data_IF_005650672544
#
_entry.id   IF_005650672544
#
_cell.length_a   1.000
_cell.length_b   1.000
_cell.length_c   1.000
_cell.angle_alpha   90.00
_cell.angle_beta   90.00
_cell.angle_gamma   90.00
#
_symmetry.space_group_name_H-M   'P 1'
#
loop_
_entity.id
_entity.type
_entity.pdbx_description
1 polymer ?
#
# COMPACT_ATOMS: atom_id res chain seq x y z
N UNK A 1 18.69 -0.89 -20.08
CA UNK A 1 17.73 -1.72 -19.61
C UNK A 1 16.81 -0.99 -19.05
N UNK A 2 15.09 -1.27 -18.80
CA UNK A 2 13.77 -0.81 -18.26
C UNK A 2 13.64 -1.72 -17.03
N UNK A 3 13.52 -0.87 -16.14
CA UNK A 3 13.03 -1.71 -14.76
C UNK A 3 11.68 -1.53 -14.54
N UNK A 4 10.91 -2.72 -14.37
CA UNK A 4 9.36 -3.21 -14.20
C UNK A 4 9.85 -3.18 -12.22
N UNK A 5 11.14 -3.75 -11.96
CA UNK A 5 11.05 -4.05 -10.33
C UNK A 5 10.46 -3.42 -9.36
N UNK A 6 10.34 -2.14 -9.43
CA UNK A 6 9.16 -1.75 -8.20
C UNK A 6 8.53 -0.59 -8.74
N UNK A 7 7.61 0.78 -7.96
CA UNK A 7 7.26 2.01 -8.24
C UNK A 7 7.55 3.08 -7.02
N UNK A 8 9.11 2.92 -6.95
CA UNK A 8 9.94 3.51 -6.25
C UNK A 8 11.23 3.68 -6.37
N UNK A 9 11.56 3.63 -7.84
CA UNK A 9 12.77 3.72 -8.58
C UNK A 9 13.15 5.12 -8.74
N UNK A 10 12.32 6.01 -9.30
CA UNK A 10 12.10 7.71 -9.20
C UNK A 10 12.41 8.11 -8.12
N UNK A 11 13.11 9.26 -7.91
CA UNK A 11 13.13 10.08 -6.74
C UNK A 11 11.82 10.65 -6.96
N UNK A 12 11.71 11.95 -6.84
CA UNK A 12 10.09 12.59 -6.74
C UNK A 12 9.14 13.62 -8.13
N UNK A 13 8.03 13.39 -8.11
CA UNK A 13 7.52 14.22 -9.22
C UNK A 13 7.95 15.29 -9.19
N UNK A 14 8.60 15.95 -10.49
CA UNK A 14 8.76 16.97 -10.69
C UNK A 14 8.45 18.47 -10.10
N UNK A 15 6.94 19.11 -9.60
CA UNK A 15 6.60 19.61 -8.94
C UNK A 15 7.10 19.56 -7.42
N UNK A 16 7.41 18.81 -7.03
CA UNK A 16 8.14 18.29 -5.45
C UNK A 16 9.07 18.86 -5.49
N UNK A 17 10.00 18.48 -6.48
CA UNK A 17 11.72 19.19 -6.53
C UNK A 17 11.17 20.71 -6.55
N UNK A 18 10.56 21.56 -7.32
CA UNK A 18 10.24 22.64 -8.01
C UNK A 18 9.90 23.37 -6.32
N UNK A 19 8.48 22.67 -5.52
CA UNK A 19 8.48 23.51 -4.41
C UNK A 19 9.36 22.88 -3.57
N UNK A 20 10.11 21.73 -3.56
CA UNK A 20 11.62 21.89 -2.13
C UNK A 20 12.51 22.78 -2.77
N UNK A 21 12.55 23.48 -3.91
CA UNK A 21 13.58 24.16 -4.28
C UNK A 21 13.25 25.91 -3.48
N UNK A 22 11.75 25.80 -4.00
CA UNK A 22 11.43 27.18 -3.53
C UNK A 22 11.01 27.41 -2.10
N UNK A 23 11.30 26.55 -1.38
CA UNK A 23 11.21 26.47 -0.07
C UNK A 23 12.96 26.49 0.60
N UNK A 24 13.57 25.95 -0.15
CA UNK A 24 14.84 25.66 0.77
C UNK A 24 15.82 26.45 1.57
N UNK A 25 15.24 28.37 1.46
CA UNK A 25 15.99 28.97 2.09
C UNK A 25 15.06 29.59 3.49
N UNK A 26 14.08 28.94 3.45
CA UNK A 26 12.31 29.43 3.89
C UNK A 26 13.13 28.96 5.74
N UNK A 27 12.35 29.74 6.58
CA UNK A 27 11.90 29.01 8.15
C UNK A 27 10.97 28.48 8.50
N UNK A 28 11.17 27.09 8.32
CA UNK A 28 9.79 26.25 9.09
C UNK A 28 10.01 26.14 10.83
N UNK A 29 8.49 25.88 11.16
CA UNK A 29 8.40 24.84 12.78
C UNK A 29 8.98 23.79 12.21
N UNK A 30 9.77 22.64 13.40
CA UNK A 30 10.20 21.50 13.24
C UNK A 30 8.85 20.77 13.31
N UNK A 31 9.08 19.18 13.35
CA UNK A 31 8.52 17.83 13.42
C UNK A 31 6.80 18.26 13.11
N UNK A 32 6.98 18.40 11.74
CA UNK A 32 5.04 18.12 11.20
C UNK A 32 4.17 19.58 11.79
N UNK A 33 4.98 20.67 12.69
CA UNK A 33 4.25 21.89 13.50
C UNK A 33 4.34 23.19 12.49
N UNK A 34 4.59 22.52 10.87
CA UNK A 34 5.01 23.91 10.21
C UNK A 34 3.66 23.81 9.92
N UNK A 35 3.68 24.86 8.34
CA UNK A 35 2.47 25.33 7.88
C UNK A 35 2.01 24.82 6.68
N UNK A 36 3.26 23.83 5.95
CA UNK A 36 2.85 22.61 4.87
C UNK A 36 2.03 21.84 5.31
N UNK A 37 2.53 21.01 6.59
CA UNK A 37 1.79 20.38 7.25
C UNK A 37 0.66 20.64 7.83
N UNK A 38 -0.12 21.56 8.15
CA UNK A 38 -1.23 21.59 8.22
C UNK A 38 -2.46 22.32 7.54
N UNK A 39 -2.02 22.82 6.37
CA UNK A 39 -2.46 22.75 5.71
C UNK A 39 -2.96 21.50 4.47
N UNK A 40 -2.12 20.40 4.48
CA UNK A 40 -2.56 18.96 4.42
C UNK A 40 -3.33 18.46 5.35
N UNK A 41 -3.03 18.35 6.64
CA UNK A 41 -4.39 17.69 7.73
C UNK A 41 -5.82 18.89 7.22
N UNK A 42 -5.48 19.99 7.27
CA UNK A 42 -6.77 20.67 6.76
C UNK A 42 -7.52 19.89 5.36
N UNK A 43 -6.47 19.79 4.75
CA UNK A 43 -6.75 19.63 3.07
C UNK A 43 -7.61 17.63 3.40
N UNK A 44 -6.87 17.10 4.02
CA UNK A 44 -7.75 15.98 4.22
C UNK A 44 -8.72 15.66 5.02
N UNK A 45 -8.84 16.61 6.32
CA UNK A 45 -10.19 16.73 6.96
C UNK A 45 -11.50 17.25 6.18
N UNK A 46 -10.96 17.95 5.53
CA UNK A 46 -12.35 18.38 4.37
C UNK A 46 -13.06 17.37 3.63
N UNK A 47 -11.80 16.25 3.67
CA UNK A 47 -12.34 14.95 2.68
C UNK A 47 -12.73 14.07 3.70
N UNK A 48 -12.91 14.21 4.98
CA UNK A 48 -13.93 13.08 5.71
C UNK A 48 -14.86 13.75 6.29
N UNK A 49 -15.42 12.72 6.69
CA UNK A 49 -17.15 13.47 7.11
C UNK A 49 -16.91 13.82 8.74
N UNK A 50 -16.18 12.77 9.52
CA UNK A 50 -15.73 13.23 10.80
C UNK A 50 -14.08 14.29 10.95
N UNK A 51 -14.28 15.30 11.54
CA UNK A 51 -13.19 16.32 11.18
C UNK A 51 -12.51 16.20 13.10
N UNK A 52 -13.01 15.23 13.78
CA UNK A 52 -11.82 14.70 14.86
C UNK A 52 -10.72 13.87 14.93
N UNK A 53 -10.69 13.67 13.18
CA UNK A 53 -9.32 12.43 12.99
C UNK A 53 -8.24 12.96 13.36
N UNK A 54 -7.48 12.40 13.88
CA UNK A 54 -5.73 12.36 14.12
C UNK A 54 -5.10 11.69 12.68
N UNK A 55 -4.12 13.39 12.62
CA UNK A 55 -3.66 12.96 11.02
C UNK A 55 -2.14 12.91 11.41
N UNK A 56 -1.23 12.53 10.87
CA UNK A 56 0.35 12.11 11.27
C UNK A 56 1.23 12.38 9.85
N UNK A 57 2.00 12.59 10.34
CA UNK A 57 3.39 12.23 8.90
C UNK A 57 4.20 11.08 9.64
N UNK A 58 4.68 9.60 8.70
CA UNK A 58 5.41 8.68 8.72
C UNK A 58 6.27 9.10 7.76
N UNK A 59 7.70 8.33 7.76
CA UNK A 59 8.91 8.61 6.73
C UNK A 59 9.04 7.30 5.94
N UNK A 60 8.72 6.09 6.36
CA UNK A 60 8.77 4.84 5.55
C UNK A 60 7.18 4.15 5.61
N UNK A 61 7.02 3.14 4.93
CA UNK A 61 5.70 2.13 5.18
C UNK A 61 6.00 1.60 6.62
N UNK A 62 6.94 0.58 6.88
CA UNK A 62 7.74 -0.16 7.95
C UNK A 62 7.30 0.68 9.35
N UNK A 63 7.78 2.20 9.29
CA UNK A 63 7.92 2.71 10.47
C UNK A 63 6.30 3.11 10.57
N UNK A 64 5.26 2.96 9.74
CA UNK A 64 3.91 4.14 9.62
C UNK A 64 3.37 2.37 10.44
N UNK A 65 3.96 1.13 9.77
CA UNK A 65 2.81 0.27 10.10
C UNK A 65 3.70 -0.19 11.73
N UNK A 66 4.68 -0.36 12.44
CA UNK A 66 5.21 -0.33 13.59
C UNK A 66 4.96 0.59 14.34
N UNK A 67 4.65 1.93 14.25
CA UNK A 67 4.05 2.94 14.77
C UNK A 67 2.45 2.94 15.48
N UNK A 68 2.11 2.59 13.76
CA UNK A 68 0.18 2.38 14.48
C UNK A 68 -0.26 0.85 15.44
N UNK A 69 0.71 -0.22 14.92
CA UNK A 69 0.85 -1.34 15.45
C UNK A 69 0.92 -0.94 16.96
N UNK A 70 2.34 -0.52 17.79
CA UNK A 70 2.56 -0.44 18.96
C UNK A 70 1.72 0.47 19.97
N UNK A 71 1.15 1.52 18.80
CA UNK A 71 -0.15 2.67 19.73
C UNK A 71 -1.22 2.03 20.08
N UNK A 72 -1.70 1.04 18.99
CA UNK A 72 -2.65 0.35 18.98
C UNK A 72 -2.86 -0.62 20.03
N UNK A 73 -1.79 -1.90 20.31
CA UNK A 73 -1.64 -2.80 21.02
C UNK A 73 -1.03 -3.04 22.40
N UNK A 74 -1.63 -3.49 23.29
CA UNK A 74 -0.86 -3.90 24.53
C UNK A 74 -0.43 -4.95 24.51
N UNK A 75 0.68 -5.34 25.67
CA UNK A 75 1.72 -6.28 25.52
C UNK A 75 1.12 -7.73 25.65
N UNK A 76 0.09 -7.93 25.36
CA UNK A 76 -0.86 -9.49 25.61
C UNK A 76 -1.57 -9.69 24.17
N UNK A 77 -1.79 -8.63 23.45
CA UNK A 77 -2.19 -8.59 22.27
C UNK A 77 -1.67 -9.15 20.92
N UNK A 78 -2.58 -9.42 20.09
CA UNK A 78 -0.96 -9.99 18.30
C UNK A 78 -2.47 -9.24 17.33
N UNK A 79 -1.75 -9.03 16.09
CA UNK A 79 -1.98 -8.56 14.88
C UNK A 79 -2.25 -9.89 13.90
N UNK A 80 -3.50 -10.05 13.68
CA UNK A 80 -3.70 -10.82 12.36
C UNK A 80 -3.52 -10.25 10.63
N UNK A 81 -2.88 -10.87 10.11
CA UNK A 81 -2.36 -10.36 8.65
C UNK A 81 -2.41 -11.82 7.96
N UNK A 82 -2.63 -11.71 6.73
CA UNK A 82 -2.64 -13.12 5.86
C UNK A 82 -1.46 -13.00 5.74
N UNK A 83 -1.20 -14.41 5.22
CA UNK A 83 0.36 -15.02 5.04
C UNK A 83 1.03 -14.57 4.19
N UNK A 84 0.73 -13.63 2.96
CA UNK A 84 1.46 -13.21 2.03
C UNK A 84 1.44 -11.22 2.57
N UNK A 85 1.03 -10.95 3.91
CA UNK A 85 1.06 -9.85 4.02
C UNK A 85 2.13 -9.36 4.48
N UNK A 86 2.89 -7.85 4.30
CA UNK A 86 4.03 -7.39 4.07
C UNK A 86 4.80 -6.90 5.49
N UNK A 87 3.79 -7.08 6.39
CA UNK A 87 4.42 -7.14 8.07
C UNK A 87 4.60 -8.20 8.68
N UNK A 88 4.11 -9.49 7.66
CA UNK A 88 4.46 -11.31 8.04
C UNK A 88 5.72 -10.99 7.69
N UNK A 89 5.70 -10.75 6.20
CA UNK A 89 7.31 -11.32 5.38
C UNK A 89 8.31 -10.30 4.65
N UNK A 90 8.25 -8.78 4.71
CA UNK A 90 8.76 -8.04 4.48
C UNK A 90 9.40 -7.07 5.47
N UNK A 91 8.97 -7.14 6.63
CA UNK A 91 9.53 -6.16 7.31
C UNK A 91 10.58 -6.45 8.62
N UNK A 92 11.43 -7.50 8.70
CA UNK A 92 12.55 -8.23 8.70
C UNK A 92 12.16 -8.19 10.59
N UNK A 93 10.62 -8.54 10.77
CA UNK A 93 10.26 -8.68 12.38
C UNK A 93 10.46 -7.35 12.95
N UNK A 94 10.17 -6.18 12.43
CA UNK A 94 9.75 -5.34 13.10
C UNK A 94 8.72 -4.80 14.20
N UNK A 95 7.25 -5.81 13.50
CA UNK A 95 6.44 -5.54 14.19
C UNK A 95 6.75 -6.44 15.83
N UNK A 96 7.32 -7.77 15.59
CA UNK A 96 7.93 -8.22 16.92
C UNK A 96 8.57 -7.88 17.76
N UNK A 97 9.86 -6.83 16.78
CA UNK A 97 10.43 -5.91 17.80
C UNK A 97 9.96 -5.00 18.81
N UNK A 98 8.33 -4.82 18.42
CA UNK A 98 7.91 -4.11 19.38
C UNK A 98 7.16 -4.73 20.52
N UNK A 99 7.21 -6.16 20.59
CA UNK A 99 7.09 -7.17 21.37
C UNK A 99 5.16 -8.04 21.38
N UNK A 100 5.03 -7.36 19.56
CA UNK A 100 3.58 -8.05 19.45
C UNK A 100 3.89 -9.28 18.75
N UNK A 101 3.08 -10.24 18.83
CA UNK A 101 3.12 -11.73 17.65
C UNK A 101 2.28 -10.96 16.57
N UNK A 102 3.19 -11.04 15.30
CA UNK A 102 1.98 -11.44 14.28
C UNK A 102 1.21 -12.83 14.01
N UNK A 103 -0.07 -12.68 13.68
CA UNK A 103 -0.78 -14.14 13.83
C UNK A 103 -1.25 -14.30 12.80
N UNK A 104 -0.63 -15.30 11.70
CA UNK A 104 -0.58 -15.41 9.76
C UNK A 104 -2.20 -16.43 10.10
N UNK A 105 -2.95 -15.97 8.53
CA UNK A 105 -4.20 -16.85 8.46
C UNK A 105 -4.02 -16.44 6.94
N UNK A 106 -4.57 -17.82 6.59
CA UNK A 106 -4.56 -17.98 5.35
C UNK A 106 -5.49 -17.20 4.22
N UNK A 107 -4.71 -16.55 3.12
CA UNK A 107 -5.02 -15.39 2.15
C UNK A 107 -5.66 -16.45 1.09
N UNK A 108 -6.57 -15.54 0.67
CA UNK A 108 -7.53 -15.79 -1.15
C UNK A 108 -6.95 -14.60 -1.79
N UNK A 109 -6.48 -14.95 -2.98
CA UNK A 109 -5.70 -14.08 -3.39
C UNK A 109 -4.53 -12.50 -2.93
N UNK A 110 -4.17 -12.99 -2.11
CA UNK A 110 -3.68 -11.97 -0.75
C UNK A 110 -4.61 -11.06 -0.22
N UNK A 111 -5.81 -11.79 -0.04
CA UNK A 111 -6.97 -11.27 0.57
C UNK A 111 -7.36 -12.13 2.02
N UNK A 112 -7.49 -11.44 2.69
CA UNK A 112 -8.03 -12.29 4.26
C UNK A 112 -9.79 -11.92 3.99
N UNK A 113 -10.25 -13.28 4.69
CA UNK A 113 -11.79 -13.71 4.57
C UNK A 113 -12.03 -14.08 5.61
N UNK A 114 -13.57 -13.79 6.33
CA UNK A 114 -14.37 -13.93 7.54
C UNK A 114 -13.49 -14.76 7.97
N UNK A 115 -13.74 -15.96 6.97
CA UNK A 115 -13.62 -17.60 7.01
C UNK A 115 -11.95 -17.50 8.23
N UNK A 116 -11.02 -17.29 7.30
CA UNK A 116 -9.74 -17.43 7.75
C UNK A 116 -9.86 -16.78 9.24
N UNK A 117 -10.49 -15.55 9.93
CA UNK A 117 -10.51 -14.94 10.71
C UNK A 117 -11.35 -15.58 11.81
N UNK A 118 -12.08 -16.46 11.26
CA UNK A 118 -12.66 -17.51 12.30
C UNK A 118 -12.07 -18.27 12.89
N UNK A 119 -11.13 -19.17 11.68
CA UNK A 119 -9.93 -20.00 11.96
C UNK A 119 -9.25 -19.32 12.64
N UNK A 120 -8.47 -18.78 12.58
CA UNK A 120 -7.51 -17.69 14.10
C UNK A 120 -8.23 -17.36 15.41
N UNK A 121 -9.52 -16.92 15.27
CA UNK A 121 -9.87 -16.72 16.39
C UNK A 121 -10.38 -18.07 17.50
N UNK A 122 -10.80 -19.06 16.51
CA UNK A 122 -10.99 -20.21 17.56
C UNK A 122 -9.74 -20.96 17.50
N UNK A 123 -8.46 -20.30 17.29
CA UNK A 123 -7.12 -21.31 17.82
C UNK A 123 -6.85 -20.07 18.85
N UNK A 124 -7.25 -18.99 18.78
CA UNK A 124 -7.02 -17.90 19.89
C UNK A 124 -7.34 -17.65 21.00
N UNK A 125 -8.65 -18.66 21.13
CA UNK A 125 -9.52 -18.56 22.41
C UNK A 125 -8.99 -19.26 23.80
N UNK A 126 -8.03 -19.94 23.79
CA UNK A 126 -7.32 -20.31 24.70
C UNK A 126 -6.84 -19.81 25.74
N UNK A 127 -7.17 -19.08 26.19
CA UNK A 127 -6.97 -18.38 27.43
C UNK A 127 -6.18 -19.06 28.58
N UNK A 128 -4.97 -18.73 29.31
CA UNK A 128 -4.01 -17.80 29.03
C UNK A 128 -3.08 -17.93 28.11
N UNK A 129 -3.08 -18.91 27.46
CA UNK A 129 -1.61 -19.75 26.48
C UNK A 129 -1.26 -19.02 25.43
N UNK A 130 -2.54 -18.40 24.85
CA UNK A 130 -2.16 -17.51 24.02
C UNK A 130 -2.53 -15.90 24.18
N UNK A 131 -1.59 -15.04 23.07
CA UNK A 131 -2.12 -14.01 22.89
C UNK A 131 -3.77 -13.94 22.32
N UNK A 132 -3.91 -12.28 22.80
CA UNK A 132 -5.14 -12.20 22.05
C UNK A 132 -5.58 -12.11 20.58
N UNK A 133 -6.25 -12.33 19.58
CA UNK A 133 -6.30 -11.25 18.07
C UNK A 133 -6.98 -10.36 18.33
N UNK A 134 -6.00 -9.25 18.67
CA UNK A 134 -7.17 -8.21 18.88
C UNK A 134 -6.92 -6.79 18.07
N UNK A 135 -6.39 -7.21 16.67
CA UNK A 135 -6.14 -6.45 15.59
C UNK A 135 -6.04 -7.26 13.98
N UNK A 136 -6.56 -6.42 13.14
CA UNK A 136 -6.56 -7.09 11.71
C UNK A 136 -5.98 -6.68 10.79
N UNK A 137 -5.08 -6.73 10.40
CA UNK A 137 -4.06 -5.48 9.47
C UNK A 137 -4.43 -6.32 8.00
N UNK A 138 -4.38 -5.39 6.83
CA UNK A 138 -4.92 -5.85 5.77
C UNK A 138 -4.08 -4.29 5.19
N UNK A 139 -3.22 -5.15 3.77
CA UNK A 139 -3.04 -3.88 2.83
C UNK A 139 -3.82 -3.52 1.38
N UNK A 140 -4.22 -2.50 1.44
CA UNK A 140 -5.03 -2.13 -0.16
C UNK A 140 -4.01 -1.36 -0.70
N UNK A 141 -3.50 -1.47 -2.26
CA UNK A 141 -3.44 -2.83 -2.58
C UNK A 141 -2.66 -3.76 -2.02
N UNK A 142 -3.23 -4.93 -1.87
CA UNK A 142 -2.74 -6.35 -1.15
C UNK A 142 -1.45 -6.57 -2.10
N UNK A 143 -0.58 -7.60 -1.29
CA UNK A 143 0.84 -7.90 -1.89
C UNK A 143 0.57 -8.52 -3.00
N UNK A 144 -0.37 -9.07 -3.77
CA UNK A 144 -0.73 -9.55 -4.99
C UNK A 144 -1.32 -8.49 -5.95
N UNK A 145 -1.64 -7.37 -5.45
CA UNK A 145 -1.77 -6.23 -6.69
C UNK A 145 -3.46 -6.52 -6.31
N UNK A 146 -4.11 -6.91 -5.61
CA UNK A 146 -5.58 -7.02 -5.52
C UNK A 146 -6.42 -6.08 -4.53
N UNK A 147 -7.43 -5.83 -5.15
CA UNK A 147 -7.90 -4.78 -4.70
C UNK A 147 -8.97 -5.25 -3.81
N UNK A 148 -9.53 -4.52 -2.08
CA UNK A 148 -10.17 -4.90 -1.23
C UNK A 148 -11.59 -3.96 -2.01
N UNK A 149 -12.65 -4.65 -2.02
CA UNK A 149 -14.32 -3.57 -2.68
C UNK A 149 -14.50 -3.19 -1.30
N UNK A 150 -15.30 -1.71 -1.72
CA UNK A 150 -15.92 -1.38 -0.44
C UNK A 150 -16.66 -2.41 0.37
N UNK A 151 -17.25 -3.39 -0.22
CA UNK A 151 -17.88 -4.52 0.67
C UNK A 151 -17.29 -5.61 1.24
N UNK A 152 -16.43 -6.12 0.88
CA UNK A 152 -14.85 -6.59 1.61
C UNK A 152 -14.63 -5.72 2.88
N UNK A 153 -15.03 -4.86 2.78
CA UNK A 153 -14.11 -3.48 3.43
C UNK A 153 -15.15 -3.48 4.79
N UNK A 154 -16.07 -3.39 4.27
CA UNK A 154 -17.16 -2.81 5.22
C UNK A 154 -17.70 -4.55 5.81
N UNK A 155 -17.37 -6.01 5.40
CA UNK A 155 -17.49 -6.99 6.06
C UNK A 155 -16.39 -6.81 6.91
N UNK A 156 -15.53 -6.81 6.35
CA UNK A 156 -13.82 -6.68 7.69
C UNK A 156 -14.20 -5.61 8.66
N UNK A 157 -14.55 -5.23 8.17
CA UNK A 157 -14.79 -3.52 9.62
C UNK A 157 -16.14 -4.08 10.81
N UNK A 158 -16.92 -4.66 10.07
CA UNK A 158 -18.37 -5.11 10.66
C UNK A 158 -17.92 -6.20 11.53
N UNK A 159 -17.09 -7.22 11.33
CA UNK A 159 -16.45 -8.69 11.80
C UNK A 159 -15.39 -8.01 13.14
N UNK A 160 -14.50 -7.10 13.16
CA UNK A 160 -13.59 -6.40 13.88
C UNK A 160 -14.73 -5.83 15.06
N UNK A 161 -15.74 -4.98 14.80
CA UNK A 161 -16.46 -4.25 15.23
C UNK A 161 -17.03 -5.01 16.13
N UNK A 162 -17.90 -6.03 15.82
CA UNK A 162 -18.75 -7.02 16.72
C UNK A 162 -17.74 -8.46 17.72
N UNK A 163 -16.46 -8.32 17.19
CA UNK A 163 -15.26 -9.32 17.80
C UNK A 163 -14.45 -8.32 18.84
N UNK A 164 -15.18 -7.11 18.65
CA UNK A 164 -13.81 -6.04 20.11
C UNK A 164 -12.62 -5.72 19.26
N UNK A 165 -12.68 -6.16 17.57
CA UNK A 165 -10.76 -6.12 17.33
C UNK A 165 -10.79 -4.54 16.43
N UNK A 166 -9.78 -4.15 16.23
CA UNK A 166 -9.20 -3.12 15.27
C UNK A 166 -8.91 -3.62 13.86
N UNK A 167 -9.48 -2.96 13.11
CA UNK A 167 -9.61 -2.91 11.37
C UNK A 167 -8.38 -1.92 11.45
N UNK A 168 -6.56 -2.09 10.95
CA UNK A 168 -5.69 -1.70 10.45
C UNK A 168 -5.39 -1.78 9.20
N UNK A 169 -5.30 -0.84 8.48
CA UNK A 169 -5.23 -0.70 6.69
C UNK A 169 -3.70 -0.04 6.25
N UNK A 170 -2.68 -0.71 5.79
CA UNK A 170 -1.78 -0.66 5.05
C UNK A 170 -1.90 0.33 3.62
N UNK A 171 -2.16 1.35 3.44
CA UNK A 171 -2.55 1.83 2.27
C UNK A 171 -0.93 2.23 1.25
N UNK A 172 0.05 1.56 1.63
CA UNK A 172 1.33 2.07 0.43
C UNK A 172 0.98 2.26 -0.97
N UNK A 173 0.01 1.24 -1.51
CA UNK A 173 -0.57 1.49 -2.46
C UNK A 173 -2.22 2.24 -2.81
N UNK A 174 -2.59 2.84 -1.76
CA UNK A 174 -3.78 3.21 -1.98
C UNK A 174 -4.89 4.00 -2.84
N UNK A 175 -3.11 4.55 -3.43
CA UNK A 175 -3.78 5.84 -4.91
C UNK A 175 -4.01 4.55 -5.99
N UNK A 176 -3.72 3.37 -6.44
CA UNK A 176 -3.92 2.58 -7.03
C UNK A 176 -5.22 1.70 -6.87
N UNK A 177 -5.72 1.38 -5.68
CA UNK A 177 -6.88 0.76 -4.89
C UNK A 177 -8.13 1.54 -5.62
N UNK A 178 -7.79 3.01 -4.88
CA UNK A 178 -8.69 4.30 -5.53
C UNK A 178 -8.92 4.62 -6.91
N UNK A 179 -7.80 4.54 -7.79
CA UNK A 179 -7.97 4.69 -9.22
C UNK A 179 -8.81 3.02 -9.75
N UNK A 180 -8.45 1.93 -9.55
CA UNK A 180 -8.96 0.78 -9.73
C UNK A 180 -10.32 0.79 -9.66
N UNK A 181 -10.89 1.48 -8.35
CA UNK A 181 -12.29 1.54 -8.18
C UNK A 181 -12.84 2.57 -8.88
N UNK A 182 -12.30 3.38 -9.08
CA UNK A 182 -12.65 5.11 -9.93
C UNK A 182 -12.81 4.32 -11.36
N UNK A 183 -11.79 3.50 -11.68
CA UNK A 183 -12.09 2.94 -13.44
C UNK A 183 -13.12 2.33 -13.58
N UNK A 184 -13.34 1.53 -12.73
CA UNK A 184 -14.80 -0.01 -12.83
C UNK A 184 -15.77 0.48 -12.69
N UNK A 185 -16.87 0.33 -13.95
CA UNK A 185 -18.03 0.68 -13.30
C UNK A 185 -18.52 -0.18 -12.77
N UNK A 186 -18.42 -1.20 -12.23
CA UNK A 186 -19.08 -2.14 -11.55
C UNK A 186 -18.47 -2.00 -9.91
N UNK A 187 -17.49 -1.34 -9.67
CA UNK A 187 -16.78 -1.18 -7.94
C UNK A 187 -17.66 0.51 -8.04
N UNK A 188 -17.80 0.45 -6.48
CA UNK A 188 -18.25 2.14 -6.05
C UNK A 188 -16.89 2.31 -5.85
N UNK A 189 -16.60 3.24 -6.20
CA UNK A 189 -15.45 4.32 -6.04
C UNK A 189 -15.60 4.47 -4.47
N UNK A 190 -13.88 3.99 -4.41
CA UNK A 190 -13.61 4.12 -2.73
C UNK A 190 -12.92 5.60 -2.67
N UNK A 191 -13.04 6.29 -1.54
CA UNK A 191 -12.82 7.68 -1.14
C UNK A 191 -11.86 7.60 0.59
N UNK A 192 -11.31 8.57 0.86
CA UNK A 192 -10.93 8.70 2.46
C UNK A 192 -11.73 8.56 3.32
N UNK A 193 -13.06 9.24 3.22
CA UNK A 193 -14.14 8.79 3.89
C UNK A 193 -14.70 7.69 4.24
N UNK A 194 -14.64 6.90 3.56
CA UNK A 194 -14.72 5.19 3.19
C UNK A 194 -13.59 4.26 4.16
N UNK A 195 -12.91 4.97 3.42
CA UNK A 195 -11.29 4.39 4.73
C UNK A 195 -11.55 4.80 6.56
N UNK A 196 -12.01 6.30 6.53
CA UNK A 196 -11.89 6.70 7.93
C UNK A 196 -13.19 5.90 8.42
N UNK A 197 -14.17 5.86 7.63
CA UNK A 197 -15.49 5.14 8.51
C UNK A 197 -15.41 3.38 8.85
N UNK A 198 -14.45 2.99 7.92
CA UNK A 198 -14.38 1.58 7.95
C UNK A 198 -13.41 0.90 8.91
N UNK A 199 -12.31 1.93 8.85
CA UNK A 199 -10.91 1.84 10.13
C UNK A 199 -10.99 1.92 11.33
N UNK A 200 -9.76 1.66 11.97
CA UNK A 200 -9.41 2.74 13.08
C UNK A 200 -8.08 2.85 12.84
N UNK A 201 -7.80 3.00 12.16
CA UNK A 201 -6.34 2.83 11.29
C UNK A 201 -6.38 3.03 10.14
N UNK A 202 -5.96 3.91 9.20
CA UNK A 202 -5.32 3.50 7.64
C UNK A 202 -4.00 4.53 7.34
N UNK A 203 -3.06 4.04 6.79
CA UNK A 203 -2.51 5.50 6.24
C UNK A 203 -2.47 5.15 4.70
N UNK A 204 -1.55 5.85 4.02
CA UNK A 204 -1.48 6.49 2.58
C UNK A 204 -0.17 6.77 2.08
N UNK A 205 0.30 6.07 1.16
CA UNK A 205 1.65 5.88 0.40
C UNK A 205 1.88 7.59 -0.43
N UNK A 206 2.71 8.05 0.06
CA UNK A 206 3.19 8.86 -0.88
C UNK A 206 4.52 8.48 -1.92
N UNK A 207 5.56 7.54 -1.09
CA UNK A 207 6.86 6.65 -1.82
C UNK A 207 6.92 5.93 -2.95
N UNK A 208 5.26 5.41 -3.22
CA UNK A 208 5.17 5.02 -4.07
C UNK A 208 3.91 6.07 -5.14
N UNK A 209 3.99 7.40 -5.15
CA UNK A 209 2.89 7.59 -5.79
C UNK A 209 3.62 9.12 -6.00
N UNK A 210 5.05 9.25 -6.17
CA UNK A 210 5.46 10.40 -6.81
C UNK A 210 6.15 11.41 -5.83
N UNK A 211 6.35 11.09 -4.45
CA UNK A 211 6.74 11.39 -3.21
C UNK A 211 8.31 11.12 -2.83
N UNK A 212 9.30 11.90 -2.60
CA UNK A 212 10.03 11.47 -2.73
C UNK A 212 10.10 10.27 -1.57
N UNK A 213 10.07 10.47 -0.37
CA UNK A 213 9.76 9.51 0.88
C UNK A 213 7.84 10.12 1.47
N UNK A 214 7.91 9.05 2.60
CA UNK A 214 6.21 9.77 3.43
C UNK A 214 5.15 8.78 3.16
N UNK A 215 4.63 8.84 4.38
CA UNK A 215 3.08 8.67 4.49
C UNK A 215 2.42 9.63 5.35
N UNK A 216 1.56 9.12 4.96
CA UNK A 216 -0.20 10.04 5.98
C UNK A 216 -0.92 8.69 6.66
N UNK A 217 -0.44 9.20 7.95
CA UNK A 217 -0.97 8.10 9.27
C UNK A 217 -2.50 9.16 9.00
N UNK A 218 -3.48 8.07 8.87
CA UNK A 218 -5.01 8.72 9.44
C UNK A 218 -5.75 7.85 10.47
N UNK A 219 -5.91 8.66 11.51
CA UNK A 219 -6.60 7.59 12.85
C UNK A 219 -7.84 8.28 13.61
N UNK A 220 -8.53 7.17 12.45
CA UNK A 220 -10.28 8.03 12.87
C UNK A 220 -10.53 7.69 14.66
N UNK A 221 -9.65 6.30 15.56
CA UNK A 221 -10.13 5.76 16.32
C UNK A 221 -9.38 7.16 17.72
N UNK A 222 -10.14 7.45 18.49
CA UNK A 222 -9.54 8.34 19.33
C UNK A 222 -9.07 7.76 20.20
N UNK A 223 -9.42 6.72 20.52
CA UNK A 223 -8.20 5.68 22.09
C UNK A 223 -7.07 5.53 21.61
N UNK A 224 -6.76 5.51 20.36
CA UNK A 224 -5.39 5.40 19.48
C UNK A 224 -4.91 6.42 19.12
N UNK A 225 -5.39 7.67 18.63
CA UNK A 225 -5.09 9.04 19.14
C UNK A 225 -4.57 9.28 19.78
N UNK A 226 -5.05 8.64 20.99
CA UNK A 226 -4.47 9.44 21.98
C UNK A 226 -2.74 9.20 22.43
N UNK A 227 -2.41 10.20 22.86
CA UNK A 227 -0.68 9.94 22.82
C UNK A 227 -0.01 9.54 21.62
N UNK A 228 -0.21 9.52 20.34
CA UNK A 228 0.12 8.69 19.37
C UNK A 228 1.35 9.79 19.11
N UNK A 229 1.92 10.76 19.17
CA UNK A 229 3.19 11.31 19.01
C UNK A 229 3.85 11.35 19.54
N UNK A 230 3.81 10.54 21.04
CA UNK A 230 4.65 9.75 21.96
C UNK A 230 5.54 8.62 20.96
N UNK A 231 4.42 7.91 20.78
CA UNK A 231 4.87 6.35 20.33
C UNK A 231 5.63 6.90 18.58
N UNK A 232 5.11 8.10 17.88
CA UNK A 232 5.79 8.44 16.65
C UNK A 232 7.43 9.05 16.92
N UNK A 233 7.45 9.69 18.04
CA UNK A 233 8.69 10.31 18.61
C UNK A 233 9.58 9.03 18.80
N UNK A 234 8.97 7.72 19.85
CA UNK A 234 10.41 7.22 20.65
C UNK A 234 10.52 6.18 18.80
N UNK A 235 9.54 6.00 17.84
CA UNK A 235 10.02 5.23 16.81
C UNK A 235 10.86 6.19 15.93
N UNK A 236 11.65 7.28 16.26
CA UNK A 236 11.66 8.17 15.25
C UNK A 236 11.42 8.73 14.15
N UNK A 237 9.79 8.76 13.92
CA UNK A 237 8.82 9.43 13.27
C UNK A 237 8.93 10.77 13.21
N UNK A 238 9.22 11.57 14.34
CA UNK A 238 8.96 12.90 14.52
C UNK A 238 10.20 13.52 13.67
N UNK A 239 10.72 14.07 12.77
CA UNK A 239 11.38 14.63 11.93
C UNK A 239 11.88 15.70 12.22
N UNK A 240 12.84 16.18 12.65
CA UNK A 240 13.63 17.53 12.63
C UNK A 240 12.58 18.29 11.65
N UNK A 241 13.35 18.15 10.32
CA UNK A 241 12.90 18.77 9.28
C UNK A 241 11.50 18.63 8.70
N UNK A 242 10.06 17.92 9.17
CA UNK A 242 8.99 17.26 9.35
C UNK A 242 7.82 18.05 7.83
N UNK A 243 8.24 19.41 8.01
CA UNK A 243 7.76 20.22 6.96
C UNK A 243 8.36 19.67 5.43
N UNK A 244 9.20 19.13 5.35
CA UNK A 244 9.27 18.28 3.95
C UNK A 244 8.71 16.94 3.67
N UNK A 245 8.25 16.72 4.68
CA UNK A 245 6.47 15.84 4.33
C UNK A 245 5.87 16.45 4.23
N UNK A 246 4.83 17.63 4.56
CA UNK A 246 4.25 18.33 4.50
C UNK A 246 4.05 18.68 2.91
N UNK A 247 5.24 19.68 2.56
CA UNK A 247 5.46 20.04 1.38
C UNK A 247 4.84 18.93 0.52
N UNK A 248 5.58 18.18 0.35
CA UNK A 248 4.97 16.62 -0.79
C UNK A 248 4.16 16.63 -0.60
N UNK A 249 3.48 16.15 0.48
CA UNK A 249 2.31 15.63 0.40
C UNK A 249 1.18 17.02 0.05
N UNK A 250 1.62 18.32 -0.02
CA UNK A 250 0.67 19.39 -0.27
C UNK A 250 0.60 19.59 -1.54
N UNK A 251 1.72 19.03 -2.33
CA UNK A 251 1.49 18.74 -3.80
C UNK A 251 1.17 17.90 -4.55
N UNK A 252 1.18 16.93 -3.76
CA UNK A 252 0.43 15.33 -4.16
C UNK A 252 -1.00 15.59 -4.38
N UNK A 253 -1.47 16.15 -4.09
CA UNK A 253 -2.85 16.48 -3.06
C UNK A 253 -3.85 17.36 -3.87
N UNK A 254 -3.02 18.44 -4.12
CA UNK A 254 -3.63 19.74 -4.86
C UNK A 254 -4.15 18.93 -6.32
N UNK A 255 -5.12 19.73 -6.95
CA UNK A 255 -5.79 19.16 -8.25
C UNK A 255 -5.91 17.61 -8.50
N UNK A 256 -6.15 17.29 -7.90
CA UNK A 256 -6.57 15.72 -7.60
C UNK A 256 -5.19 14.60 -8.49
N UNK A 257 -3.26 15.55 -8.06
CA UNK A 257 -2.50 14.35 -8.71
C UNK A 257 -2.14 13.39 -7.96
N UNK A 258 -2.66 13.46 -6.84
CA UNK A 258 -2.30 12.31 -6.28
C UNK A 258 -3.52 11.06 -6.92
N UNK A 259 -4.56 11.16 -7.18
CA UNK A 259 -5.27 10.01 -8.25
C UNK A 259 -4.96 10.40 -9.97
N UNK A 260 -4.51 11.37 -10.50
CA UNK A 260 -3.86 11.26 -11.70
C UNK A 260 -2.83 10.08 -11.75
N UNK A 261 -1.46 10.51 -11.10
CA UNK A 261 -0.30 9.72 -10.95
C UNK A 261 -0.75 8.34 -10.64
N UNK A 262 -1.84 7.89 -9.72
CA UNK A 262 -2.26 6.49 -9.73
C UNK A 262 -3.26 5.65 -10.80
N UNK A 263 -3.88 6.76 -11.53
CA UNK A 263 -4.59 6.47 -12.82
C UNK A 263 -3.42 5.56 -14.20
N UNK A 264 -2.03 6.34 -14.27
CA UNK A 264 -1.34 6.29 -15.26
C UNK A 264 -0.69 4.91 -14.68
N UNK A 265 -0.44 4.69 -13.53
CA UNK A 265 0.25 3.83 -13.15
C UNK A 265 -0.51 2.37 -13.51
N UNK A 266 -1.46 2.41 -12.85
CA UNK A 266 -2.64 1.28 -13.10
C UNK A 266 -3.45 1.41 -14.89
N UNK A 267 -3.01 2.23 -15.57
CA UNK A 267 -3.41 1.89 -17.04
C UNK A 267 -2.34 1.03 -17.93
N UNK A 268 -0.52 1.77 -17.12
CA UNK A 268 0.10 1.25 -17.38
C UNK A 268 -0.04 -0.38 -17.58
N UNK A 269 -0.32 -0.62 -16.10
CA UNK A 269 -0.24 -1.98 -15.63
C UNK A 269 -1.38 -3.04 -16.52
N UNK A 270 -2.50 -2.52 -17.01
CA UNK A 270 -3.46 -2.81 -17.58
C UNK A 270 -3.40 -3.03 -19.00
N UNK A 271 -2.23 -2.12 -19.67
CA UNK A 271 -2.06 -2.15 -21.08
C UNK A 271 -0.66 -3.41 -21.12
N UNK A 272 -0.09 -3.56 -19.80
CA UNK A 272 0.64 -4.74 -19.74
C UNK A 272 0.61 -5.82 -19.97
N UNK A 273 -0.42 -6.23 -18.89
CA UNK A 273 -1.06 -7.48 -18.54
C UNK A 273 -2.40 -7.33 -19.99
N UNK A 274 -2.94 -7.11 -20.64
CA UNK A 274 -3.40 -7.08 -22.30
C UNK A 274 -2.75 -7.17 -23.20
N UNK A 275 -1.61 -6.73 -23.14
CA UNK A 275 -0.34 -7.86 -24.35
C UNK A 275 -0.07 -8.83 -23.78
N UNK A 276 0.36 -9.14 -22.24
CA UNK A 276 0.77 -10.37 -21.44
C UNK A 276 -0.75 -11.55 -22.09
N UNK A 277 -1.70 -11.08 -21.99
CA UNK A 277 -2.90 -12.06 -22.19
C UNK A 277 -3.41 -12.40 -23.79
N UNK A 278 -2.58 -11.33 -24.31
CA UNK A 278 -2.94 -11.23 -26.17
C UNK A 278 -2.03 -12.35 -26.69
N UNK A 279 -1.20 -12.71 -25.84
CA UNK A 279 0.22 -13.48 -26.70
C UNK A 279 -0.03 -14.83 -25.99
N UNK A 280 -0.52 -15.24 -25.13
CA UNK A 280 -0.94 -16.53 -24.77
C UNK A 280 -0.24 -16.43 -23.18
N UNK A 281 0.39 -15.24 -22.37
CA UNK A 281 0.86 -15.43 -21.14
C UNK A 281 -0.68 -15.80 -20.02
N UNK A 282 -0.76 -16.32 -19.34
CA UNK A 282 -1.66 -16.32 -18.68
C UNK A 282 -1.16 -15.67 -17.13
N UNK A 283 -1.97 -14.81 -16.70
CA UNK A 283 -1.72 -14.32 -15.25
C UNK A 283 -2.17 -15.01 -14.19
N UNK A 284 -1.70 -14.40 -13.02
CA UNK A 284 -1.52 -16.13 -11.83
C UNK A 284 -2.58 -15.15 -11.14
N UNK A 285 -2.90 -13.61 -11.14
CA UNK A 285 -4.08 -13.19 -10.34
C UNK A 285 -4.74 -11.78 -11.21
N UNK A 286 -5.60 -11.59 -11.42
CA UNK A 286 -5.96 -10.54 -12.09
C UNK A 286 -5.55 -9.00 -11.47
N UNK A 287 -5.20 -8.70 -13.13
CA UNK A 287 -4.14 -7.15 -12.71
C UNK A 287 -5.77 -6.41 -12.45
N UNK A 288 -5.73 -5.54 -11.24
CA UNK A 288 -6.85 -4.77 -10.26
C UNK A 288 -6.16 -3.13 -9.68
N UNK A 289 -4.13 -3.06 -9.85
CA UNK A 289 -3.50 -2.27 -9.77
C UNK A 289 -2.63 -2.20 -10.61
N UNK A 290 -1.13 -1.38 -10.31
CA UNK A 290 0.02 -1.36 -11.00
C UNK A 290 1.12 -2.20 -10.96
N UNK A 291 0.32 -3.48 -10.44
CA UNK A 291 1.36 -4.64 -10.37
C UNK A 291 0.54 -5.74 -10.98
N UNK A 292 1.61 -6.38 -11.99
CA UNK A 292 1.23 -7.45 -12.89
C UNK A 292 1.64 -8.57 -12.68
N UNK A 293 1.32 -9.86 -11.81
CA UNK A 293 1.67 -11.29 -11.82
C UNK A 293 1.57 -12.11 -12.78
N UNK A 294 2.56 -12.58 -13.99
CA UNK A 294 2.76 -13.29 -14.94
C UNK A 294 3.14 -14.37 -14.91
N UNK A 295 2.73 -15.47 -15.58
CA UNK A 295 3.15 -16.99 -15.26
C UNK A 295 3.95 -17.21 -16.62
N UNK A 296 5.31 -16.79 -16.40
CA UNK A 296 6.16 -17.05 -17.64
C UNK A 296 7.52 -18.20 -18.18
N UNK A 297 7.22 -18.59 -18.92
CA UNK A 297 8.25 -20.06 -19.28
C UNK A 297 9.81 -19.14 -19.19
N UNK A 298 10.68 -20.42 -19.23
CA UNK A 298 11.87 -19.88 -18.98
C UNK A 298 12.45 -19.09 -20.30
N UNK A 299 12.30 -19.39 -21.36
CA UNK A 299 12.59 -19.01 -22.61
C UNK A 299 12.10 -17.95 -22.65
N UNK A 300 11.18 -17.06 -22.35
CA UNK A 300 10.67 -15.59 -22.48
C UNK A 300 10.99 -14.70 -21.78
N UNK A 301 11.38 -15.59 -20.05
CA UNK A 301 11.51 -14.75 -19.35
C UNK A 301 13.39 -14.51 -19.46
N UNK A 302 14.06 -15.23 -20.45
CA UNK A 302 15.40 -15.09 -20.50
C UNK A 302 15.45 -14.20 -21.87
N UNK A 303 14.29 -14.24 -22.81
CA UNK A 303 14.04 -13.11 -23.84
C UNK A 303 13.89 -11.66 -23.50
N UNK A 304 13.04 -11.10 -22.46
CA UNK A 304 12.43 -10.68 -21.94
C UNK A 304 13.43 -9.51 -21.48
N UNK A 305 14.47 -10.31 -20.61
CA UNK A 305 15.70 -10.04 -19.53
C UNK A 305 16.91 -9.30 -20.17
N UNK A 306 16.29 -9.60 -21.70
CA UNK A 306 18.01 -8.94 -22.63
C UNK A 306 17.66 -7.17 -22.69
N UNK A 307 16.22 -6.53 -22.35
CA UNK A 307 16.10 -5.23 -22.39
C UNK A 307 14.91 -4.84 -21.41
N UNK A 308 14.69 -5.67 -20.17
CA UNK A 308 13.57 -5.47 -19.13
C UNK A 308 14.32 -6.19 -17.67
N UNK A 309 14.11 -5.62 -16.76
CA UNK A 309 14.06 -6.32 -15.69
C UNK A 309 12.99 -6.19 -14.80
N UNK A 310 12.49 -7.12 -14.25
CA UNK A 310 11.33 -7.59 -13.14
C UNK A 310 11.55 -8.45 -12.05
N UNK A 311 10.93 -8.87 -11.42
CA UNK A 311 11.02 -9.70 -10.13
C UNK A 311 10.27 -11.17 -10.42
N UNK A 312 11.47 -12.18 -10.56
CA UNK A 312 10.87 -13.34 -10.38
C UNK A 312 10.30 -13.71 -9.08
N UNK A 313 9.38 -14.08 -9.13
CA UNK A 313 8.25 -14.21 -7.99
C UNK A 313 8.70 -15.56 -7.00
N UNK A 314 8.38 -16.54 -7.77
CA UNK A 314 8.39 -17.96 -7.54
C UNK A 314 7.80 -19.03 -8.73
N UNK A 315 8.95 -20.49 -8.57
CA UNK A 315 9.26 -21.31 -9.32
C UNK A 315 8.06 -21.96 -9.05
N UNK A 316 7.35 -22.57 -10.46
CA UNK A 316 6.17 -23.43 -10.16
C UNK A 316 6.76 -24.89 -10.48
N UNK A 317 5.85 -26.05 -10.15
CA UNK A 317 6.22 -27.65 -10.07
C UNK A 317 6.00 -27.73 -12.13
N UNK A 318 5.38 -27.05 -13.03
CA UNK A 318 5.80 -27.01 -14.33
C UNK A 318 6.58 -26.30 -14.71
N UNK A 319 7.19 -25.97 -14.11
CA UNK A 319 8.66 -25.20 -15.08
C UNK A 319 8.24 -23.48 -15.12
N UNK A 320 7.33 -23.24 -15.30
CA UNK A 320 6.36 -21.36 -15.35
C UNK A 320 7.33 -20.73 -13.85
N UNK A 321 7.40 -19.75 -14.24
CA UNK A 321 7.79 -18.63 -13.26
C UNK A 321 6.87 -17.53 -13.00
N UNK A 322 6.24 -17.33 -11.75
CA UNK A 322 5.19 -16.25 -11.34
C UNK A 322 5.98 -15.03 -11.19
N UNK A 323 5.79 -14.12 -12.21
CA UNK A 323 6.77 -12.91 -12.20
C UNK A 323 6.10 -11.57 -12.09
N UNK A 324 6.12 -10.61 -11.39
CA UNK A 324 5.60 -9.57 -10.76
C UNK A 324 6.54 -8.65 -11.70
N UNK A 325 5.65 -7.96 -12.30
CA UNK A 325 5.83 -6.92 -13.14
C UNK A 325 5.30 -5.06 -12.47
N UNK A 326 6.19 -4.45 -12.39
CA UNK A 326 5.65 -3.03 -11.30
C UNK A 326 5.28 -1.92 -12.27
N UNK A 327 4.40 -1.55 -12.74
CA UNK A 327 4.61 0.30 -12.85
C UNK A 327 4.42 1.21 -12.07
N UNK A 328 4.75 2.60 -12.67
CA UNK A 328 4.71 3.83 -11.25
C UNK A 328 4.20 4.93 -12.35
N UNK A 329 3.72 5.94 -11.40
CA UNK A 329 3.58 7.05 -11.67
C UNK A 329 4.84 7.61 -12.67
N UNK A 330 5.35 7.24 -13.00
CA UNK A 330 6.93 7.89 -14.29
C UNK A 330 6.69 6.53 -15.34
N UNK A 331 6.25 5.42 -15.05
CA UNK A 331 6.59 4.71 -16.28
C UNK A 331 6.18 5.16 -18.14
N UNK A 332 6.81 5.62 -18.62
CA UNK A 332 6.69 5.63 -19.77
C UNK A 332 5.95 4.84 -20.94
N UNK A 333 4.82 5.16 -21.40
CA UNK A 333 3.94 4.44 -22.48
C UNK A 333 4.85 3.73 -23.39
N UNK A 334 5.89 3.95 -23.78
CA UNK A 334 6.61 3.64 -25.39
C UNK A 334 7.49 2.50 -24.45
N UNK A 335 7.96 2.42 -23.07
CA UNK A 335 8.91 1.02 -22.32
C UNK A 335 7.62 -0.60 -22.09
N UNK A 336 6.03 0.26 -21.76
CA UNK A 336 5.03 -0.87 -22.19
C UNK A 336 5.26 -1.33 -23.71
N UNK A 337 4.91 -0.47 -24.84
CA UNK A 337 5.22 -1.17 -25.84
C UNK A 337 6.09 -1.56 -26.42
N UNK A 338 7.42 -1.14 -26.09
CA UNK A 338 8.40 -2.24 -25.98
C UNK A 338 8.54 -3.72 -25.66
N UNK A 339 8.05 -3.78 -24.41
CA UNK A 339 7.95 -5.09 -24.01
C UNK A 339 7.03 -6.02 -25.08
N UNK A 340 5.42 -5.20 -24.64
CA UNK A 340 4.36 -6.04 -26.03
C UNK A 340 5.04 -6.36 -26.71
N UNK A 341 5.99 -5.69 -28.02
CA UNK A 341 6.42 -5.74 -29.38
C UNK A 341 7.23 -7.04 -29.51
N UNK A 342 8.03 -7.37 -28.15
CA UNK A 342 9.04 -8.25 -27.24
C UNK A 342 8.31 -9.60 -27.70
N UNK A 343 7.08 -9.58 -26.69
CA UNK A 343 5.78 -10.92 -26.78
C UNK A 343 5.53 -11.10 -27.79
N UNK A 344 5.23 -9.88 -28.75
CA UNK A 344 5.38 -10.52 -30.51
C UNK A 344 5.83 -11.14 -31.30
N UNK A 345 7.22 -10.58 -30.81
CA UNK A 345 8.09 -11.10 -31.47
C UNK A 345 8.82 -12.46 -31.24
N UNK A 346 8.48 -13.38 -30.00
CA UNK A 346 8.87 -14.17 -29.54
C UNK A 346 8.01 -15.40 -29.92
N UNK A 347 6.10 -14.81 -29.93
CA UNK A 347 4.78 -16.23 -30.48
C UNK A 347 4.86 -15.80 -31.89
N UNK A 348 5.54 -15.14 -32.38
CA UNK A 348 6.01 -15.52 -34.13
C UNK A 348 6.81 -16.26 -34.52
N UNK A 349 8.14 -16.55 -33.74
CA UNK A 349 8.74 -17.36 -33.55
C UNK A 349 8.53 -18.82 -33.27
N UNK A 350 7.54 -19.10 -32.66
CA UNK A 350 7.38 -20.25 -31.99
C UNK A 350 6.09 -21.03 -32.22
#
# INVERSE_FOLDING_TARGET
MFHFLNDYSESAHPDIITAMQDAHLQQHKGYGFDEYSERVREKIKSQLDNKDISIHFGITGTQANLVCIDAMLSPIDGIVACDTGHIAVNEAGAIEATGHKVILAESKQGKLTIEALEKVKARHSFTPHVVRAKAVYISNTTELGTVYTYEELKALSDYCRSNDMYLFMDGARLGAAIAYTHSNPNERTLTFADFAELTDIFWFGGTKMGAMFGEILVIPNKDIATDFNIYLKRHGGLMAKGYLLGLQFEVLLKDDKYLELSLHANAMAKKLSEGLEKYGVELFVPTQSNQVFALLPPELITTLKTEFDFYEWEQLDNGSTICRLVTSWATPEHQVDRFIAMLEAHSSNN
#
